data_IF_209290298892
#
_entry.id   IF_209290298892
#
_cell.length_a   1.000
_cell.length_b   1.000
_cell.length_c   1.000
_cell.angle_alpha   90.00
_cell.angle_beta   90.00
_cell.angle_gamma   90.00
#
_symmetry.space_group_name_H-M   'P 1'
#
loop_
_entity.id
_entity.type
_entity.pdbx_description
1 polymer ?
#
# COMPACT_ATOMS: atom_id res chain seq x y z
N UNK A 1 20.40 -0.88 11.26
CA UNK A 1 21.00 -0.97 10.34
C UNK A 1 22.65 -0.18 10.62
N UNK A 2 23.53 -0.40 11.26
CA UNK A 2 24.40 0.26 11.09
C UNK A 2 25.51 -0.08 10.26
N UNK A 3 26.73 1.31 9.57
CA UNK A 3 28.28 0.66 8.44
C UNK A 3 28.50 -0.22 9.34
N UNK A 4 28.98 -0.04 10.63
CA UNK A 4 29.66 -1.36 11.35
C UNK A 4 29.21 -2.89 11.42
N UNK A 5 27.91 -2.77 11.55
CA UNK A 5 27.45 -3.89 11.26
C UNK A 5 27.33 -4.48 9.96
N UNK A 6 27.21 -3.79 9.23
CA UNK A 6 27.36 -4.31 7.54
C UNK A 6 28.58 -4.56 7.02
N UNK A 7 29.64 -4.15 7.58
CA UNK A 7 31.40 -4.43 7.36
C UNK A 7 31.48 -5.67 8.31
N UNK A 8 30.66 -5.69 9.10
CA UNK A 8 31.11 -7.33 10.04
C UNK A 8 30.63 -8.65 9.58
N UNK A 9 29.74 -7.87 8.82
CA UNK A 9 28.57 -9.40 8.30
C UNK A 9 29.37 -9.18 6.69
N UNK A 10 30.35 -8.93 6.05
CA UNK A 10 31.05 -9.13 4.97
C UNK A 10 32.90 -9.26 5.44
N UNK A 11 33.48 -8.87 6.37
CA UNK A 11 34.66 -9.28 6.85
C UNK A 11 35.12 -10.38 6.29
N UNK A 12 34.64 -11.15 5.94
CA UNK A 12 35.82 -12.26 5.36
C UNK A 12 35.27 -12.59 3.54
N UNK A 13 35.17 -11.27 3.09
CA UNK A 13 35.10 -11.43 1.60
C UNK A 13 36.47 -10.71 1.14
N UNK A 14 36.54 -10.74 -0.14
CA UNK A 14 38.02 -10.84 -0.60
C UNK A 14 37.96 -9.04 -0.22
N UNK A 15 36.87 -7.86 -0.72
CA UNK A 15 36.72 -6.33 -0.43
C UNK A 15 35.06 -6.58 0.78
N UNK A 16 35.45 -6.69 1.88
CA UNK A 16 34.03 -6.35 2.61
C UNK A 16 33.47 -5.00 2.34
N UNK A 17 34.24 -4.26 2.03
CA UNK A 17 33.58 -2.79 2.02
C UNK A 17 32.85 -2.44 0.73
N UNK A 18 33.61 -2.96 -0.42
CA UNK A 18 32.07 -3.27 -2.02
C UNK A 18 31.47 -4.20 -1.73
N UNK A 19 31.54 -5.44 -0.76
CA UNK A 19 30.09 -6.08 -0.54
C UNK A 19 29.20 -5.40 0.29
N UNK A 20 29.90 -4.72 1.18
CA UNK A 20 28.83 -4.13 2.03
C UNK A 20 27.60 -3.53 1.28
N UNK A 21 28.80 -2.57 0.25
CA UNK A 21 27.59 -1.17 -0.46
C UNK A 21 27.13 -1.67 -1.48
N UNK A 22 27.57 -3.18 -1.79
CA UNK A 22 26.13 -3.93 -2.69
C UNK A 22 25.22 -4.27 -2.22
N UNK A 23 25.26 -4.61 -1.00
CA UNK A 23 24.46 -5.11 -0.01
C UNK A 23 23.22 -3.85 0.56
N UNK A 24 24.02 -2.76 0.82
CA UNK A 24 23.29 -1.92 1.13
C UNK A 24 22.31 -1.51 0.36
N UNK A 25 22.97 -1.28 -1.33
CA UNK A 25 22.06 -0.27 -1.97
C UNK A 25 21.16 -1.53 -3.01
N UNK A 26 21.41 -2.80 -3.08
CA UNK A 26 20.32 -3.75 -3.22
C UNK A 26 18.96 -3.57 -2.10
N UNK A 27 19.34 -3.99 -0.91
CA UNK A 27 18.47 -3.76 0.01
C UNK A 27 17.52 -2.25 -0.06
N UNK A 28 18.31 -1.48 -0.62
CA UNK A 28 17.69 0.31 -0.44
C UNK A 28 16.82 -0.16 -1.75
N UNK A 29 17.21 -0.56 -2.82
CA UNK A 29 16.50 -0.56 -4.17
C UNK A 29 15.36 -1.13 -4.21
N UNK A 30 15.45 -2.73 -3.43
CA UNK A 30 14.54 -3.79 -2.51
C UNK A 30 13.18 -2.91 -1.96
N UNK A 31 13.69 -2.19 -0.72
CA UNK A 31 13.07 -1.43 0.34
C UNK A 31 12.19 -0.53 -0.96
N UNK A 32 12.55 0.37 -1.88
CA UNK A 32 12.39 1.42 -2.64
C UNK A 32 11.44 1.04 -3.46
N UNK A 33 11.59 -0.08 -4.16
CA UNK A 33 10.31 -0.91 -5.13
C UNK A 33 9.02 -1.67 -4.34
N UNK A 34 9.43 -1.99 -3.10
CA UNK A 34 7.68 -2.22 -2.05
C UNK A 34 7.28 -1.36 -1.76
N UNK A 35 8.02 0.17 -1.22
CA UNK A 35 7.36 1.21 -1.27
C UNK A 35 6.65 1.77 -2.04
N UNK A 36 6.67 1.27 -3.53
CA UNK A 36 6.25 2.14 -4.50
C UNK A 36 4.83 1.48 -4.37
N UNK A 37 5.30 -0.29 -4.16
CA UNK A 37 3.48 -1.25 -5.07
C UNK A 37 2.94 -0.88 -3.26
N UNK A 38 3.30 -1.01 -2.34
CA UNK A 38 2.57 -0.24 -1.21
C UNK A 38 1.96 1.18 -1.57
N UNK A 39 2.26 2.22 -1.91
CA UNK A 39 1.78 3.51 -2.75
C UNK A 39 0.59 3.32 -3.55
N UNK A 40 0.75 2.16 -4.26
CA UNK A 40 0.34 1.79 -5.32
C UNK A 40 -1.43 1.42 -4.98
N UNK A 41 -1.08 0.16 -3.83
CA UNK A 41 -2.17 -0.65 -3.33
C UNK A 41 -2.97 0.61 -2.25
N UNK A 42 -2.22 1.13 -1.78
CA UNK A 42 -3.22 2.31 -1.11
C UNK A 42 -4.25 3.49 -1.79
N UNK A 43 -3.67 4.04 -3.25
CA UNK A 43 -4.16 4.46 -4.17
C UNK A 43 -5.71 3.82 -4.84
N UNK A 44 -5.34 2.39 -4.53
CA UNK A 44 -6.00 1.39 -4.99
C UNK A 44 -7.28 1.09 -4.05
N UNK A 45 -7.06 1.07 -2.97
CA UNK A 45 -7.83 1.13 -2.15
C UNK A 45 -8.88 2.24 -1.64
N UNK A 46 -7.85 3.16 -1.44
CA UNK A 46 -8.82 4.71 -1.62
C UNK A 46 -9.29 5.06 -2.80
N UNK A 47 -9.55 4.32 -4.02
CA UNK A 47 -9.95 4.64 -4.97
C UNK A 47 -12.06 3.83 -4.74
N UNK A 48 -11.30 2.28 -4.26
CA UNK A 48 -12.26 1.52 -4.56
C UNK A 48 -13.59 1.48 -2.90
N UNK A 49 -12.63 2.15 -2.33
CA UNK A 49 -13.21 2.69 -0.90
C UNK A 49 -14.61 3.68 -1.08
N UNK A 50 -14.12 5.04 -1.77
CA UNK A 50 -14.88 5.74 -2.44
C UNK A 50 -15.99 5.52 -3.53
N UNK A 51 -15.60 4.40 -3.93
CA UNK A 51 -16.53 3.82 -4.87
C UNK A 51 -17.58 2.80 -4.18
N UNK A 52 -17.40 2.00 -3.25
CA UNK A 52 -18.44 1.23 -2.58
C UNK A 52 -19.34 2.58 -1.64
N UNK A 53 -18.88 3.50 -1.30
CA UNK A 53 -19.11 4.98 -0.85
C UNK A 53 -20.36 5.49 -1.42
N UNK A 54 -20.00 5.30 -2.59
CA UNK A 54 -21.03 6.20 -3.55
C UNK A 54 -22.49 5.37 -3.78
N UNK A 55 -22.08 3.92 -4.10
CA UNK A 55 -22.71 2.63 -4.20
C UNK A 55 -23.78 2.93 -3.16
N UNK A 56 -23.29 2.82 -2.20
CA UNK A 56 -24.17 2.95 -0.64
C UNK A 56 -25.02 3.84 -0.69
N UNK A 57 -24.48 4.98 -0.72
CA UNK A 57 -25.47 6.22 -1.32
C UNK A 57 -26.42 6.35 -1.99
N UNK A 58 -26.13 5.68 -3.59
CA UNK A 58 -27.79 5.45 -4.29
C UNK A 58 -28.17 4.43 -4.23
N UNK A 59 -28.07 3.28 -3.00
CA UNK A 59 -28.99 2.40 -2.68
C UNK A 59 -29.31 2.95 -1.52
N UNK A 60 -29.47 3.60 -0.82
CA UNK A 60 -29.99 4.30 0.02
C UNK A 60 -30.78 5.50 -0.21
N UNK A 61 -30.45 5.92 -1.15
CA UNK A 61 -31.93 6.77 -2.04
C UNK A 61 -32.81 6.11 -2.82
N UNK A 62 -32.31 4.90 -3.38
CA UNK A 62 -33.23 4.05 -3.87
C UNK A 62 -34.51 3.40 -2.99
N UNK A 63 -33.78 2.89 -2.01
CA UNK A 63 -34.74 2.45 -0.75
C UNK A 63 -35.57 3.69 -0.37
N UNK A 64 -35.02 4.68 -0.23
CA UNK A 64 -35.72 5.50 0.68
C UNK A 64 -37.13 6.08 -0.52
N UNK A 65 -36.98 6.47 -1.39
CA UNK A 65 -37.95 6.53 -2.51
C UNK A 65 -38.62 5.05 -2.25
N UNK A 66 -38.07 3.84 -2.77
CA UNK A 66 -39.39 2.72 -2.85
C UNK A 66 -40.29 3.02 -1.73
N UNK A 67 -39.40 3.53 0.18
CA UNK A 67 -40.29 3.62 1.49
C UNK A 67 -41.28 4.28 1.19
N UNK A 68 -41.22 5.68 0.39
CA UNK A 68 -41.95 6.52 0.52
C UNK A 68 -43.26 6.32 -0.91
N UNK A 69 -42.65 5.66 -1.74
CA UNK A 69 -43.75 5.33 -2.48
C UNK A 69 -45.33 4.09 -1.73
N UNK A 70 -44.11 3.04 -0.62
CA UNK A 70 -45.31 2.52 -0.27
C UNK A 70 -46.05 3.23 0.88
N UNK A 71 -45.79 3.88 1.70
CA UNK A 71 -46.35 4.92 2.32
C UNK A 71 -47.65 5.72 1.90
N UNK A 72 -47.35 6.09 0.36
CA UNK A 72 -48.03 6.87 -0.35
C UNK A 72 -49.02 5.88 -0.91
N UNK A 73 -48.75 4.50 -1.08
CA UNK A 73 -50.23 3.90 -1.37
C UNK A 73 -50.51 2.80 -0.84
N UNK A 74 -50.55 3.03 0.82
CA UNK A 74 -51.60 2.66 1.15
C UNK A 74 -51.85 3.06 2.64
#
# INVERSE_FOLDING_TARGET
LTVDGLLAVHEGTPNPMLAALESAVSERNNLSSQNTQLWKLVEKQRSGYNHIMKELERLRGERDLYRSRLHHSG
#
